data_IF_453434285890
#
_entry.id   IF_453434285890
#
_cell.length_a   1.000
_cell.length_b   1.000
_cell.length_c   1.000
_cell.angle_alpha   90.00
_cell.angle_beta   90.00
_cell.angle_gamma   90.00
#
_symmetry.space_group_name_H-M   'P 1'
#
loop_
_entity.id
_entity.type
_entity.pdbx_description
1 polymer ?
#
# COMPACT_ATOMS: atom_id res chain seq x y z
N UNK A 1 -12.73 4.17 12.86
CA UNK A 1 -12.21 5.42 11.46
C UNK A 1 -12.86 4.68 9.92
N UNK A 2 -12.97 5.78 9.11
CA UNK A 2 -13.40 5.31 7.68
C UNK A 2 -11.97 4.59 7.04
N UNK A 3 -11.47 3.49 6.55
CA UNK A 3 -10.27 2.76 6.27
C UNK A 3 -9.67 3.72 4.70
N UNK A 4 -10.46 3.79 4.28
CA UNK A 4 -10.46 5.01 3.18
C UNK A 4 -9.76 6.56 3.82
N UNK A 5 -10.55 6.73 4.41
CA UNK A 5 -9.67 8.68 5.54
C UNK A 5 -8.60 8.12 5.63
N UNK A 6 -8.11 7.17 6.63
CA UNK A 6 -6.93 6.78 6.98
C UNK A 6 -5.72 6.56 5.84
N UNK A 7 -5.86 6.03 4.83
CA UNK A 7 -5.30 6.07 3.50
C UNK A 7 -4.83 7.52 3.16
N UNK A 8 -5.88 8.28 3.22
CA UNK A 8 -5.60 9.77 2.57
C UNK A 8 -4.80 10.68 3.79
N UNK A 9 -4.96 10.14 4.75
CA UNK A 9 -3.89 10.75 6.06
C UNK A 9 -2.59 10.48 5.85
N UNK A 10 -2.51 9.26 5.52
CA UNK A 10 -1.01 8.67 5.59
C UNK A 10 -0.26 9.35 4.27
N UNK A 11 -1.51 9.38 2.41
CA UNK A 11 -0.80 9.94 1.88
C UNK A 11 -0.25 11.02 2.14
N UNK A 12 -1.04 12.13 2.73
CA UNK A 12 -0.78 13.25 3.19
C UNK A 12 0.54 13.79 3.62
N UNK A 13 0.55 12.80 4.72
CA UNK A 13 1.84 12.86 5.42
C UNK A 13 2.95 12.52 4.41
N UNK A 14 3.06 11.31 3.71
CA UNK A 14 3.75 10.75 2.51
C UNK A 14 3.92 11.96 1.61
N UNK A 15 3.12 12.58 1.15
CA UNK A 15 3.25 13.94 -0.08
C UNK A 15 3.66 14.79 0.59
N UNK A 16 3.31 15.51 2.05
CA UNK A 16 4.45 16.29 2.94
C UNK A 16 5.68 16.44 3.05
N UNK A 17 6.01 14.67 3.49
CA UNK A 17 6.81 14.75 3.85
C UNK A 17 8.19 14.83 1.97
N UNK A 18 7.77 13.86 1.03
CA UNK A 18 8.50 14.25 0.09
C UNK A 18 8.46 15.74 -0.94
N UNK A 19 7.38 15.95 -0.58
CA UNK A 19 7.87 17.84 -0.62
C UNK A 19 9.03 18.87 0.05
N UNK A 20 8.87 18.96 1.36
CA UNK A 20 9.22 19.67 2.51
C UNK A 20 10.98 18.93 3.14
N UNK A 21 10.94 17.39 3.08
CA UNK A 21 11.93 17.05 3.47
C UNK A 21 13.56 17.17 2.46
N UNK A 22 14.23 16.85 3.35
CA UNK A 22 15.96 16.97 2.82
C UNK A 22 15.61 15.42 2.84
N UNK A 23 17.52 15.01 1.93
CA UNK A 23 17.45 13.94 1.72
C UNK A 23 17.82 12.71 2.98
N UNK A 24 18.36 13.21 3.85
CA UNK A 24 18.97 12.44 5.28
C UNK A 24 17.28 12.30 6.21
N UNK A 25 16.05 13.18 6.00
CA UNK A 25 15.49 13.46 6.52
C UNK A 25 14.20 12.27 6.28
N UNK A 26 13.97 11.80 5.12
CA UNK A 26 13.33 11.78 4.28
C UNK A 26 13.71 9.82 4.47
N UNK A 27 14.46 9.24 4.58
CA UNK A 27 15.25 7.62 5.10
C UNK A 27 14.31 7.30 6.44
N UNK A 28 14.17 8.48 7.13
CA UNK A 28 13.67 8.31 8.79
C UNK A 28 11.50 7.98 8.36
N UNK A 29 11.39 9.19 7.44
CA UNK A 29 10.17 8.77 6.94
C UNK A 29 9.45 7.59 6.06
N UNK A 30 9.89 6.61 5.79
CA UNK A 30 9.54 5.67 4.89
C UNK A 30 8.43 4.39 5.54
N UNK A 31 8.51 4.51 6.92
CA UNK A 31 6.85 3.72 7.58
C UNK A 31 5.90 4.13 6.87
N UNK A 32 5.35 5.57 6.53
CA UNK A 32 3.99 6.03 5.77
C UNK A 32 3.82 4.75 4.44
N UNK A 33 4.49 4.48 3.20
CA UNK A 33 4.79 4.12 2.10
C UNK A 33 4.27 2.43 2.76
N UNK A 34 4.87 1.68 3.67
CA UNK A 34 4.47 0.22 3.76
C UNK A 34 3.60 0.40 4.66
N UNK A 35 3.04 1.65 5.56
CA UNK A 35 1.77 1.10 6.02
C UNK A 35 0.54 1.56 5.13
N UNK A 36 0.51 2.59 4.19
CA UNK A 36 -0.07 2.52 2.34
C UNK A 36 -0.39 1.71 2.03
N UNK A 37 1.08 0.80 1.98
CA UNK A 37 0.48 -0.51 1.00
C UNK A 37 -0.08 -1.45 1.90
N UNK A 38 -0.09 -1.70 3.12
CA UNK A 38 -1.03 -2.87 3.44
C UNK A 38 -2.56 -2.42 3.55
N UNK A 39 -2.52 -1.12 4.11
CA UNK A 39 -3.81 -0.35 4.30
C UNK A 39 -4.73 -0.46 3.21
N UNK A 40 -4.06 -0.18 2.05
CA UNK A 40 -4.72 -0.01 -0.05
C UNK A 40 -5.07 -1.70 0.34
N UNK A 41 -3.81 -2.64 0.38
CA UNK A 41 -4.14 -4.34 -0.18
C UNK A 41 -5.56 -4.57 0.80
N UNK A 42 -5.68 -4.48 1.64
CA UNK A 42 -7.20 -4.53 2.69
C UNK A 42 -8.09 -3.45 2.11
N UNK A 43 -8.12 -2.74 2.07
CA UNK A 43 -8.82 -1.42 1.10
C UNK A 43 -9.63 -2.55 0.27
N UNK A 44 -8.64 -2.90 -0.85
CA UNK A 44 -8.55 -2.84 -2.44
C UNK A 44 -9.50 -4.56 -2.22
N UNK A 45 -9.02 -5.16 -1.37
CA UNK A 45 -9.77 -6.76 -1.55
C UNK A 45 -11.34 -6.54 -1.06
N UNK A 46 -11.89 -5.34 0.17
CA UNK A 46 -13.27 -5.00 0.08
C UNK A 46 -13.55 -4.45 -1.05
N UNK A 47 -13.08 -4.46 -2.04
CA UNK A 47 -13.80 -3.82 -3.87
C UNK A 47 -14.22 -5.03 -4.25
N UNK A 48 -15.29 -5.62 -4.15
CA UNK A 48 -16.13 -6.98 -4.82
C UNK A 48 -16.76 -6.18 -6.18
N UNK A 49 -17.13 -5.21 -5.41
CA UNK A 49 -18.04 -4.44 -7.27
C UNK A 49 -17.02 -2.86 -7.35
N UNK A 50 -16.83 -2.61 -7.90
CA UNK A 50 -15.37 -1.73 -8.67
C UNK A 50 -16.05 -0.21 -8.65
N UNK A 51 -17.71 -0.20 -8.65
CA UNK A 51 -18.43 0.94 -9.00
C UNK A 51 -19.09 1.42 -7.80
N UNK A 52 -18.90 0.58 -7.25
CA UNK A 52 -19.35 1.36 -5.73
C UNK A 52 -18.42 2.51 -5.22
N UNK A 53 -19.34 3.93 -4.79
CA UNK A 53 -18.76 4.70 -3.69
C UNK A 53 -17.24 4.93 -3.21
N UNK A 54 -17.37 3.81 -2.79
CA UNK A 54 -15.60 3.65 -1.68
C UNK A 54 -14.66 3.05 -2.71
N UNK A 55 -15.44 2.32 -3.98
CA UNK A 55 -14.36 1.94 -4.50
C UNK A 55 -13.69 2.85 -5.75
N UNK A 56 -14.78 3.37 -6.26
CA UNK A 56 -14.12 4.52 -6.77
C UNK A 56 -13.37 5.73 -6.53
N UNK A 57 -13.31 5.64 -4.92
CA UNK A 57 -12.47 6.91 -4.17
C UNK A 57 -10.98 6.20 -3.80
N UNK A 58 -11.53 5.09 -3.77
CA UNK A 58 -10.20 3.86 -3.57
C UNK A 58 -9.06 3.79 -4.88
N UNK A 59 -9.87 3.81 -6.21
CA UNK A 59 -9.47 3.65 -7.49
C UNK A 59 -8.54 5.57 -7.57
N UNK A 60 -9.45 6.47 -7.21
CA UNK A 60 -8.80 7.49 -7.52
C UNK A 60 -7.76 7.94 -6.34
N UNK A 61 -7.72 7.38 -5.39
CA UNK A 61 -6.71 7.58 -4.23
C UNK A 61 -5.22 6.55 -4.65
N UNK A 62 -5.24 5.42 -5.38
CA UNK A 62 -4.04 5.00 -6.04
C UNK A 62 -3.85 5.97 -7.35
N UNK A 63 -4.56 6.56 -8.43
CA UNK A 63 -3.85 7.06 -9.01
C UNK A 63 -3.49 8.65 -8.33
N UNK A 64 -3.42 8.99 -7.12
CA UNK A 64 -2.64 9.87 -6.60
C UNK A 64 -1.42 9.62 -5.91
N UNK A 65 -1.67 8.25 -5.40
CA UNK A 65 -0.16 7.43 -5.02
C UNK A 65 0.46 7.38 -5.57
N UNK A 66 0.46 6.94 -7.00
CA UNK A 66 1.52 6.52 -7.68
C UNK A 66 2.25 8.14 -8.72
N UNK A 67 1.54 8.65 -8.30
CA UNK A 67 1.97 10.12 -8.70
C UNK A 67 3.46 10.70 -7.87
N UNK A 68 3.14 10.52 -6.59
CA UNK A 68 3.86 10.88 -5.63
C UNK A 68 5.55 10.16 -6.17
N UNK A 69 5.30 8.37 -6.65
CA UNK A 69 6.57 8.17 -6.82
C UNK A 69 7.37 8.68 -7.92
N UNK A 70 6.97 9.84 -8.83
CA UNK A 70 7.06 10.83 -9.77
C UNK A 70 8.11 11.60 -8.95
N UNK A 71 7.12 11.88 -8.32
CA UNK A 71 8.01 13.19 -7.41
C UNK A 71 9.22 12.97 -6.41
N UNK A 72 9.02 11.30 -6.19
CA UNK A 72 10.39 10.58 -5.24
C UNK A 72 11.28 10.14 -6.32
N UNK A 73 11.23 10.01 -7.47
CA UNK A 73 12.51 9.78 -8.69
C UNK A 73 12.97 11.00 -8.89
N UNK A 74 12.29 12.44 -8.90
CA UNK A 74 12.78 13.67 -9.72
C UNK A 74 14.31 13.91 -8.54
N UNK A 75 14.01 13.53 -7.58
CA UNK A 75 14.92 14.28 -5.99
C UNK A 75 15.90 13.41 -6.01
N UNK A 76 16.48 12.31 -6.90
CA UNK A 76 17.44 11.01 -6.41
C UNK A 76 17.50 10.51 -5.40
N UNK A 77 16.56 10.12 -4.93
CA UNK A 77 16.46 9.70 -3.28
C UNK A 77 16.43 8.08 -3.99
N UNK A 78 17.67 7.61 -2.87
CA UNK A 78 17.04 6.25 -2.77
C UNK A 78 15.73 5.32 -2.37
N UNK A 79 15.16 6.68 -2.19
CA UNK A 79 13.50 6.05 -1.16
C UNK A 79 12.53 5.21 -2.45
N UNK A 80 13.52 5.92 -3.53
CA UNK A 80 12.65 4.93 -4.78
C UNK A 80 12.46 3.48 -4.48
N UNK A 81 13.78 2.84 -4.43
CA UNK A 81 13.74 1.66 -4.15
C UNK A 81 12.78 1.17 -3.05
N UNK A 82 12.89 2.24 -2.13
CA UNK A 82 11.85 1.77 -0.62
C UNK A 82 10.59 1.89 -1.17
N UNK A 83 10.08 2.94 -1.52
CA UNK A 83 8.74 3.37 -1.59
C UNK A 83 7.89 1.85 -2.26
N UNK A 84 6.60 1.31 -1.92
CA UNK A 84 5.68 0.38 -2.26
C UNK A 84 5.15 0.56 -3.21
N UNK A 85 4.98 0.25 -4.32
CA UNK A 85 3.65 0.40 -5.38
C UNK A 85 3.04 -0.44 -4.57
N UNK A 86 1.48 0.56 -4.69
CA UNK A 86 0.12 -0.15 -4.81
C UNK A 86 -0.38 -1.24 -6.01
N UNK A 87 -0.57 -1.97 -5.61
CA UNK A 87 -0.88 -3.83 -6.31
C UNK A 87 -2.48 -3.21 -7.13
N UNK A 88 -1.97 -3.25 -8.70
CA UNK A 88 -3.82 -3.43 -9.67
C UNK A 88 -4.20 -4.20 -9.54
N UNK A 89 -3.98 -5.56 -8.98
CA UNK A 89 -5.46 -6.73 -8.63
C UNK A 89 -4.48 -7.61 -6.63
N UNK A 90 -5.52 -6.93 -5.96
CA UNK A 90 -5.38 -7.90 -4.83
C UNK A 90 -5.13 -9.40 -4.96
N UNK A 91 -5.80 -10.03 -5.69
CA UNK A 91 -6.05 -11.41 -6.33
C UNK A 91 -4.66 -12.36 -6.37
N UNK A 92 -4.01 -11.27 -7.53
CA UNK A 92 -2.81 -11.68 -8.13
C UNK A 92 -1.49 -11.84 -6.97
N UNK A 93 -1.39 -10.53 -6.43
CA UNK A 93 -0.01 -9.96 -6.03
C UNK A 93 -0.27 -10.45 -4.84
N UNK A 94 -0.89 -10.93 -4.13
CA UNK A 94 -0.42 -11.82 -2.70
C UNK A 94 0.91 -12.83 -3.27
N UNK A 95 0.93 -13.46 -4.33
CA UNK A 95 1.48 -14.24 -5.27
C UNK A 95 3.37 -13.49 -5.82
N UNK A 96 3.10 -11.96 -6.07
CA UNK A 96 3.54 -11.77 -6.41
C UNK A 96 5.17 -10.47 -5.83
N UNK A 97 4.34 -10.65 -4.59
CA UNK A 97 5.28 -9.88 -3.48
C UNK A 97 6.08 -10.64 -2.86
N UNK A 98 6.11 -12.15 -2.86
CA UNK A 98 6.94 -13.12 -2.34
C UNK A 98 7.77 -13.44 -3.21
N UNK A 99 7.49 -12.99 -4.50
CA UNK A 99 8.56 -13.67 -5.50
C UNK A 99 9.85 -12.66 -6.39
N UNK A 100 9.46 -11.56 -5.58
CA UNK A 100 10.28 -10.19 -5.83
C UNK A 100 11.20 -9.68 -4.41
N UNK A 101 11.00 -10.57 -4.02
CA UNK A 101 11.87 -9.95 -2.50
C UNK A 101 11.98 -10.85 -1.44
N UNK A 102 12.32 -12.05 -0.85
CA UNK A 102 12.49 -12.83 -0.24
C UNK A 102 13.38 -13.70 -0.04
N UNK A 103 15.04 -14.51 -0.34
CA UNK A 103 15.81 -15.40 -0.62
C UNK A 103 15.51 -15.55 1.05
N UNK A 104 14.80 -16.10 1.95
CA UNK A 104 14.40 -16.62 3.13
C UNK A 104 12.80 -16.83 3.28
N UNK A 105 12.73 -17.85 2.70
CA UNK A 105 11.21 -18.39 3.09
C UNK A 105 10.55 -17.81 3.83
N UNK A 106 9.29 -16.74 3.57
CA UNK A 106 8.06 -16.87 4.25
C UNK A 106 6.97 -17.02 3.47
N UNK A 107 6.13 -18.29 4.41
CA UNK A 107 4.87 -19.11 3.37
C UNK A 107 3.99 -17.81 3.77
N UNK A 108 2.87 -17.42 2.80
CA UNK A 108 1.79 -16.56 3.55
C UNK A 108 0.94 -16.96 4.07
N UNK A 109 1.40 -16.63 5.86
CA UNK A 109 0.19 -17.69 6.63
C UNK A 109 -0.97 -16.75 6.39
N UNK A 110 -1.67 -16.12 5.46
CA UNK A 110 -2.91 -15.72 4.82
C UNK A 110 -3.94 -16.67 4.78
N UNK A 111 -3.20 -17.77 3.82
CA UNK A 111 -4.36 -18.81 4.14
C UNK A 111 -4.44 -19.63 5.30
N UNK A 112 -4.03 -19.39 6.53
CA UNK A 112 -4.30 -20.10 8.05
C UNK A 112 -5.15 -19.32 8.38
N UNK A 113 -5.29 -17.77 8.81
CA UNK A 113 -6.19 -17.02 8.76
C UNK A 113 -7.45 -16.66 7.81
N UNK A 114 -7.43 -17.06 7.03
CA UNK A 114 -8.66 -17.17 6.58
C UNK A 114 -9.67 -18.81 6.86
N UNK A 115 -8.96 -19.64 7.29
CA UNK A 115 -9.46 -20.86 7.53
C UNK A 115 -9.91 -21.01 9.21
N UNK A 116 -9.31 -20.42 10.21
CA UNK A 116 -9.56 -20.04 11.07
C UNK A 116 -11.03 -19.48 10.97
N UNK A 117 -10.71 -17.80 10.39
CA UNK A 117 -12.66 -17.12 10.77
C UNK A 117 -13.07 -17.80 10.18
N UNK A 118 -13.59 -18.95 9.09
CA UNK A 118 -14.61 -19.78 8.40
C UNK A 118 -14.69 -20.35 9.64
N UNK A 119 -13.64 -21.07 10.44
CA UNK A 119 -14.12 -21.73 11.28
C UNK A 119 -14.86 -21.39 12.58
N UNK A 120 -14.46 -20.05 12.95
CA UNK A 120 -14.97 -19.37 14.08
C UNK A 120 -16.47 -18.70 13.48
N UNK A 121 -17.08 -18.53 12.61
CA UNK A 121 -18.31 -18.36 12.24
C UNK A 121 -19.25 -18.94 11.66
N UNK A 122 -18.42 -20.88 11.84
CA UNK A 122 -19.75 -21.62 11.38
C UNK A 122 -19.84 -22.63 13.17
#
# INVERSE_FOLDING_TARGET
MNKLYNLYEKYSKLHDALTTKTKDELDASLDPSNDCFYDYVYARYLCVDENTKYCVKLKNFKSNYEKLFTIAKGKEYDFSKNFKHLPENVYNNIMSTALLGTTIGIVPLFGVLYKVIELIIK
#
